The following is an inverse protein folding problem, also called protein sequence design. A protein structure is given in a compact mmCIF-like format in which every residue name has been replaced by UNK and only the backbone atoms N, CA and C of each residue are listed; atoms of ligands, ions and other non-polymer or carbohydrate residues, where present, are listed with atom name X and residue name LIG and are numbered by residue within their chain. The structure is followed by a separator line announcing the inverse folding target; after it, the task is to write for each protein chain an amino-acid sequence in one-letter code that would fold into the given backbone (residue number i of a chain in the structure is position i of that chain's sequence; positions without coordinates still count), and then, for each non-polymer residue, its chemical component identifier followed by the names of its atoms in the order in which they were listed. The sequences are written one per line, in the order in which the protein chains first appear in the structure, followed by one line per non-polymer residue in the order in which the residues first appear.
data_IF_672702901017
#
_entry.id   IF_672702901017
#
_cell.length_a   1.000
_cell.length_b   1.000
_cell.length_c   1.000
_cell.angle_alpha   90.00
_cell.angle_beta   90.00
_cell.angle_gamma   90.00
#
_symmetry.space_group_name_H-M   'P 1'
#
loop_
_entity.id
_entity.type
_entity.pdbx_description
1 polymer ?
#
# COMPACT_ATOMS: atom_id res chain seq x y z
N UNK A 1 -60.67 4.65 -35.69
CA UNK A 1 -58.99 5.32 -35.55
C UNK A 1 -58.73 6.05 -34.17
N UNK A 2 -57.79 6.32 -33.89
CA UNK A 2 -57.54 6.53 -31.99
C UNK A 2 -57.37 5.19 -31.39
N UNK A 3 -56.40 4.26 -31.08
CA UNK A 3 -55.26 5.01 -30.63
C UNK A 3 -55.07 4.78 -29.16
N UNK A 4 -55.30 3.45 -28.57
CA UNK A 4 -55.03 3.41 -27.36
C UNK A 4 -53.57 2.45 -27.19
N UNK A 5 -53.04 2.84 -26.13
CA UNK A 5 -51.39 2.67 -25.90
C UNK A 5 -50.99 1.38 -24.70
N UNK A 6 -49.88 0.38 -25.60
CA UNK A 6 -49.50 -0.68 -24.91
C UNK A 6 -48.38 0.41 -23.84
N UNK A 7 -48.84 -0.23 -22.51
CA UNK A 7 -47.41 0.43 -21.75
C UNK A 7 -46.42 -1.06 -21.61
N UNK A 8 -45.49 -0.56 -21.99
CA UNK A 8 -44.38 -1.76 -22.01
C UNK A 8 -43.86 -1.99 -20.62
N UNK A 9 -43.69 -3.42 -20.33
CA UNK A 9 -43.69 -4.44 -18.83
C UNK A 9 -42.32 -3.84 -18.86
N UNK A 10 -42.22 -3.40 -17.31
CA UNK A 10 -41.18 -2.99 -15.94
C UNK A 10 -40.03 -4.50 -16.16
N UNK A 11 -38.65 -4.13 -17.34
CA UNK A 11 -37.93 -4.96 -17.27
C UNK A 11 -37.24 -4.59 -16.08
N UNK A 12 -37.03 -5.59 -15.01
CA UNK A 12 -36.18 -6.03 -14.01
C UNK A 12 -35.04 -6.09 -14.72
N UNK A 13 -34.46 -4.61 -14.36
CA UNK A 13 -32.84 -4.92 -14.42
C UNK A 13 -32.08 -5.73 -13.16
N UNK A 14 -32.06 -6.99 -14.34
CA UNK A 14 -30.72 -7.62 -13.54
C UNK A 14 -29.41 -6.90 -12.62
N UNK A 15 -29.75 -6.69 -11.31
CA UNK A 15 -28.49 -6.40 -10.72
C UNK A 15 -27.18 -6.93 -10.93
N UNK A 16 -26.05 -6.55 -12.23
CA UNK A 16 -25.24 -7.32 -12.46
C UNK A 16 -23.81 -7.36 -10.79
N UNK A 17 -24.03 -8.39 -10.47
CA UNK A 17 -23.30 -9.00 -9.24
C UNK A 17 -22.01 -8.75 -9.79
N UNK A 18 -21.09 -7.91 -9.63
CA UNK A 18 -19.68 -8.28 -10.34
C UNK A 18 -19.13 -9.58 -9.79
N UNK A 19 -18.51 -10.35 -11.24
CA UNK A 19 -17.81 -11.36 -11.25
C UNK A 19 -17.05 -11.29 -10.64
N UNK A 20 -16.84 -12.06 -9.55
CA UNK A 20 -15.69 -12.57 -8.72
C UNK A 20 -14.01 -12.07 -9.40
N UNK A 21 -13.04 -11.31 -8.75
CA UNK A 21 -12.06 -11.65 -8.80
C UNK A 21 -11.09 -12.76 -8.81
N UNK A 22 -10.69 -13.14 -10.06
CA UNK A 22 -9.91 -14.38 -10.20
C UNK A 22 -8.52 -13.80 -9.98
N UNK A 23 -8.64 -14.91 -8.78
CA UNK A 23 -7.26 -15.23 -7.55
C UNK A 23 -6.20 -15.46 -9.10
N UNK A 24 -5.15 -14.73 -8.74
CA UNK A 24 -3.91 -14.60 -9.72
C UNK A 24 -3.43 -15.53 -9.46
N UNK A 25 -2.36 -15.85 -10.60
CA UNK A 25 -1.01 -17.33 -9.92
C UNK A 25 -0.22 -17.07 -9.29
N UNK A 26 0.21 -15.41 -9.62
CA UNK A 26 0.87 -14.75 -8.22
C UNK A 26 0.59 -14.29 -6.71
N UNK A 27 -0.92 -14.58 -6.72
CA UNK A 27 -1.45 -14.66 -5.45
C UNK A 27 -1.35 -15.53 -4.78
N UNK A 28 -1.39 -16.93 -5.72
CA UNK A 28 -0.95 -18.45 -5.26
C UNK A 28 -0.12 -18.75 -5.11
N UNK A 29 1.30 -17.86 -5.83
CA UNK A 29 2.44 -18.11 -5.52
C UNK A 29 2.85 -17.41 -4.32
N UNK A 30 2.10 -16.26 -3.61
CA UNK A 30 2.32 -15.46 -2.42
C UNK A 30 2.10 -16.05 -1.34
N UNK A 31 0.63 -16.92 -1.30
CA UNK A 31 0.24 -18.18 -0.59
C UNK A 31 1.34 -18.81 0.10
N UNK A 32 1.58 -19.67 -0.90
CA UNK A 32 2.21 -21.06 -1.38
C UNK A 32 3.72 -20.39 -0.69
N UNK A 33 4.70 -19.38 -1.18
CA UNK A 33 5.44 -19.04 -0.32
C UNK A 33 5.62 -18.67 0.72
N UNK A 34 5.03 -17.57 1.18
CA UNK A 34 4.32 -17.60 2.69
C UNK A 34 4.26 -18.86 3.54
N UNK A 35 3.25 -20.10 3.47
CA UNK A 35 3.59 -21.30 3.50
C UNK A 35 4.86 -22.08 3.81
N UNK A 36 5.63 -21.71 3.02
CA UNK A 36 7.24 -21.98 3.30
C UNK A 36 7.83 -21.88 3.94
N UNK A 37 7.28 -20.20 3.81
CA UNK A 37 8.05 -19.21 5.06
C UNK A 37 7.75 -19.82 6.43
N UNK A 38 6.30 -20.11 6.45
CA UNK A 38 6.36 -20.56 7.96
C UNK A 38 6.78 -21.71 8.39
N UNK A 39 6.50 -22.47 7.63
CA UNK A 39 7.43 -23.87 7.57
C UNK A 39 8.84 -23.86 8.11
N UNK A 40 9.45 -22.92 7.71
CA UNK A 40 10.69 -23.22 7.51
C UNK A 40 11.40 -22.15 9.10
N UNK A 41 10.13 -21.21 8.98
CA UNK A 41 10.67 -19.88 10.10
C UNK A 41 9.71 -20.04 11.31
N UNK A 42 9.22 -21.39 11.40
CA UNK A 42 8.08 -21.48 12.66
C UNK A 42 8.57 -21.02 14.31
N UNK A 43 9.65 -20.98 14.77
CA UNK A 43 9.81 -20.75 15.88
C UNK A 43 9.61 -19.38 16.24
N UNK A 44 10.36 -18.55 15.05
CA UNK A 44 10.62 -16.97 15.28
C UNK A 44 9.27 -16.70 15.25
N UNK A 45 8.36 -17.32 14.21
CA UNK A 45 6.79 -17.12 14.47
C UNK A 45 6.08 -17.06 15.65
N UNK A 46 6.15 -17.97 16.21
CA UNK A 46 5.62 -18.29 17.31
C UNK A 46 6.35 -16.87 18.37
N UNK A 47 7.58 -16.65 18.66
CA UNK A 47 7.91 -15.55 19.32
C UNK A 47 7.42 -14.57 18.58
N UNK A 48 7.33 -13.86 17.44
CA UNK A 48 6.32 -12.64 17.00
C UNK A 48 5.09 -12.86 17.30
N UNK A 49 4.24 -13.78 17.34
CA UNK A 49 2.91 -14.29 17.62
C UNK A 49 2.78 -13.86 19.01
N UNK A 50 3.65 -14.38 19.78
CA UNK A 50 3.23 -14.11 21.30
C UNK A 50 3.53 -12.52 21.74
N UNK A 51 4.46 -11.86 21.21
CA UNK A 51 5.06 -10.70 21.10
C UNK A 51 3.77 -9.52 20.81
N UNK A 52 3.20 -9.62 19.65
CA UNK A 52 2.39 -8.94 19.04
C UNK A 52 1.03 -9.30 20.17
N UNK A 53 0.85 -10.28 20.62
CA UNK A 53 -0.47 -10.57 21.47
C UNK A 53 -0.37 -10.03 22.87
N UNK A 54 0.76 -9.87 23.55
CA UNK A 54 0.75 -9.18 24.88
C UNK A 54 0.59 -8.04 24.55
N UNK A 55 1.36 -7.08 23.06
CA UNK A 55 1.43 -5.64 22.75
C UNK A 55 -0.26 -5.43 22.44
N UNK A 56 -0.93 -6.59 22.02
CA UNK A 56 -2.26 -5.90 21.47
C UNK A 56 -3.22 -5.48 22.78
N UNK A 57 -3.20 -5.98 23.83
CA UNK A 57 -3.74 -6.17 25.43
C UNK A 57 -3.53 -4.40 25.62
N UNK A 58 -2.79 -3.94 25.30
CA UNK A 58 -2.31 -2.57 26.07
C UNK A 58 -2.12 -1.24 24.60
N UNK A 59 -1.88 -1.52 23.63
CA UNK A 59 -2.44 -0.81 22.59
C UNK A 59 -2.70 -0.53 21.48
N UNK A 60 -3.64 0.05 21.11
CA UNK A 60 -4.07 0.32 19.51
C UNK A 60 -3.44 0.74 18.33
N UNK A 61 -2.11 1.71 18.54
CA UNK A 61 -0.88 2.04 17.36
C UNK A 61 0.26 1.68 17.65
N UNK A 62 1.10 1.80 16.62
CA UNK A 62 2.42 1.67 17.04
C UNK A 62 3.28 3.03 17.51
N UNK A 63 2.49 4.33 17.61
CA UNK A 63 3.30 5.81 17.97
C UNK A 63 2.36 5.11 19.58
N UNK A 64 1.46 4.88 20.23
CA UNK A 64 1.07 4.07 21.36
C UNK A 64 2.63 3.68 21.91
N UNK A 65 2.47 2.06 21.17
CA UNK A 65 3.50 1.08 21.59
C UNK A 65 4.98 1.62 21.62
N UNK A 66 5.34 2.74 21.57
CA UNK A 66 6.80 3.31 20.96
C UNK A 66 6.42 4.33 22.43
N UNK A 67 5.76 4.81 22.68
CA UNK A 67 5.51 5.94 23.72
C UNK A 67 4.94 4.75 24.99
N UNK A 68 4.36 3.95 24.89
CA UNK A 68 3.78 3.58 26.15
C UNK A 68 4.26 1.72 26.73
N UNK A 69 4.77 1.43 25.56
CA UNK A 69 5.62 -0.43 25.47
C UNK A 69 6.80 -0.02 24.78
N UNK A 70 7.54 0.41 25.40
CA UNK A 70 9.37 0.63 24.71
C UNK A 70 9.72 -0.66 24.84
N UNK A 71 9.63 -1.34 25.74
CA UNK A 71 10.25 -3.21 26.03
C UNK A 71 9.83 -4.09 25.07
N UNK A 72 8.80 -3.68 24.87
CA UNK A 72 7.89 -4.76 23.43
C UNK A 72 8.20 -4.10 22.29
N UNK A 73 8.39 -3.00 22.00
CA UNK A 73 9.22 -2.17 20.58
C UNK A 73 10.70 -2.84 20.59
N UNK A 74 11.34 -2.39 21.88
CA UNK A 74 12.48 -2.82 21.38
C UNK A 74 13.20 -4.43 21.13
N UNK A 75 12.13 -5.16 21.75
CA UNK A 75 11.96 -6.71 21.26
C UNK A 75 11.70 -6.93 19.82
N UNK A 76 10.85 -6.46 19.35
CA UNK A 76 9.99 -6.47 17.94
C UNK A 76 11.07 -5.89 17.15
N UNK A 77 11.90 -4.40 16.89
CA UNK A 77 13.23 -4.02 16.76
C UNK A 77 14.47 -4.84 16.84
N UNK A 78 14.19 -6.00 17.55
CA UNK A 78 15.47 -6.91 17.72
C UNK A 78 15.49 -8.25 16.75
N UNK A 79 13.69 -8.51 17.05
CA UNK A 79 13.12 -9.80 16.00
C UNK A 79 13.50 -9.43 14.23
N UNK A 80 12.84 -8.13 14.31
CA UNK A 80 12.82 -7.69 13.01
C UNK A 80 14.15 -7.77 11.88
N UNK A 81 15.38 -7.54 11.78
CA UNK A 81 16.69 -7.95 11.36
C UNK A 81 16.69 -9.59 11.29
N UNK A 82 16.26 -10.28 12.13
CA UNK A 82 16.44 -11.51 11.93
C UNK A 82 15.46 -12.23 10.73
N UNK A 83 14.31 -11.62 10.98
CA UNK A 83 13.43 -12.09 9.96
C UNK A 83 13.96 -11.82 8.57
N UNK A 84 13.81 -12.60 7.73
CA UNK A 84 14.96 -12.55 6.39
C UNK A 84 13.78 -12.54 5.37
N UNK A 85 13.51 -11.61 4.17
CA UNK A 85 12.88 -11.47 3.23
C UNK A 85 12.20 -12.63 2.51
N UNK A 86 11.07 -12.01 2.35
CA UNK A 86 10.02 -13.23 1.56
C UNK A 86 10.70 -13.22 -0.23
N UNK A 87 11.18 -14.20 -0.37
CA UNK A 87 11.98 -14.30 -1.97
C UNK A 87 11.12 -13.95 -3.39
N UNK A 88 10.36 -13.20 -3.10
CA UNK A 88 9.97 -12.61 -4.62
C UNK A 88 10.79 -12.01 -6.26
N UNK A 89 10.49 -12.79 -6.89
CA UNK A 89 11.10 -13.11 -8.19
C UNK A 89 10.79 -11.30 -8.82
N UNK A 90 12.06 -11.11 -9.37
CA UNK A 90 11.79 -9.60 -10.17
C UNK A 90 11.63 -8.68 -9.53
N UNK A 91 10.83 -7.71 -10.13
CA UNK A 91 11.17 -5.94 -9.86
C UNK A 91 9.08 -5.96 -9.36
N UNK A 92 8.88 -6.24 -7.69
CA UNK A 92 8.08 -6.03 -6.88
C UNK A 92 7.93 -4.82 -6.49
N UNK A 93 6.81 -3.92 -6.66
CA UNK A 93 6.13 -2.73 -6.37
C UNK A 93 5.23 -2.93 -4.95
N UNK A 94 5.33 -2.60 -4.09
CA UNK A 94 4.26 -2.41 -3.14
C UNK A 94 3.63 -1.08 -3.05
N UNK A 95 2.07 -0.93 -3.26
CA UNK A 95 1.10 0.13 -3.22
C UNK A 95 0.84 0.14 -2.02
N UNK A 96 0.98 1.50 -1.04
CA UNK A 96 0.53 1.65 0.56
C UNK A 96 -0.10 2.54 0.55
N UNK A 97 -1.31 3.07 1.62
CA UNK A 97 -2.03 4.03 1.57
C UNK A 97 -3.20 3.87 2.17
N UNK A 98 -3.87 4.41 2.52
CA UNK A 98 -5.04 4.49 3.47
C UNK A 98 -6.14 4.38 2.37
N UNK A 99 -7.30 3.80 3.14
CA UNK A 99 -8.40 3.66 1.76
C UNK A 99 -8.96 5.16 1.04
N UNK A 100 -9.19 5.14 0.13
CA UNK A 100 -9.97 6.55 -0.83
C UNK A 100 -8.40 7.38 -1.46
N UNK A 101 -7.66 7.11 -0.72
CA UNK A 101 -6.13 7.57 -1.18
C UNK A 101 -6.00 7.50 -2.76
N UNK A 102 -6.88 6.45 -3.73
CA UNK A 102 -6.84 6.12 -5.01
C UNK A 102 -6.10 5.30 -5.46
N UNK A 103 -5.63 4.42 -4.34
CA UNK A 103 -4.56 3.16 -4.55
C UNK A 103 -5.02 2.57 -5.66
N UNK A 104 -6.37 1.98 -5.94
CA UNK A 104 -6.50 1.28 -7.51
C UNK A 104 -6.93 2.14 -8.57
N UNK A 105 -7.15 3.63 -8.58
CA UNK A 105 -6.16 4.18 -9.11
C UNK A 105 -5.05 4.64 -9.72
N UNK A 106 -4.15 4.98 -8.96
CA UNK A 106 -3.19 4.34 -9.15
C UNK A 106 -2.48 3.25 -9.94
N UNK A 107 -2.72 2.20 -9.47
CA UNK A 107 -2.88 1.00 -9.63
C UNK A 107 -2.78 0.97 -11.37
N UNK A 108 -4.17 1.21 -11.81
CA UNK A 108 -4.80 1.19 -13.11
C UNK A 108 -3.80 2.42 -14.08
N UNK A 109 -3.14 3.28 -13.60
CA UNK A 109 -2.84 4.18 -14.01
C UNK A 109 -1.44 4.13 -14.28
N UNK A 110 -0.50 3.16 -13.51
CA UNK A 110 0.82 2.42 -13.42
C UNK A 110 0.83 1.51 -14.40
N UNK A 111 -0.68 0.47 -14.75
CA UNK A 111 -0.19 -0.47 -15.28
C UNK A 111 -0.89 -0.29 -17.02
N UNK A 112 -1.48 1.39 -17.26
CA UNK A 112 -1.58 1.30 -18.05
C UNK A 112 -3.45 0.29 -18.63
N UNK A 113 -4.11 0.05 -17.13
CA UNK A 113 -5.20 -0.72 -17.73
C UNK A 113 -5.71 -0.43 -16.43
N UNK A 114 -7.30 -0.82 -16.85
CA UNK A 114 -8.37 -1.17 -15.69
C UNK A 114 -9.01 -2.61 -15.28
N UNK A 115 -7.87 -2.79 -14.52
CA UNK A 115 -7.65 -4.19 -13.64
C UNK A 115 -7.77 -4.44 -12.49
N UNK A 116 -7.40 -3.16 -11.54
CA UNK A 116 -8.08 -2.51 -10.03
C UNK A 116 -9.27 -2.35 -9.72
N UNK A 117 -10.74 -2.68 -9.15
CA UNK A 117 -11.58 -2.21 -8.87
C UNK A 117 -11.80 -0.80 -8.04
N UNK A 118 -12.74 0.01 -8.81
CA UNK A 118 -12.58 1.16 -8.04
C UNK A 118 -14.12 1.65 -8.15
N UNK A 119 -14.29 1.93 -6.76
CA UNK A 119 -15.60 2.28 -6.05
C UNK A 119 -15.85 2.79 -4.47
N UNK A 120 -17.07 3.35 -4.29
CA UNK A 120 -17.09 3.50 -3.12
C UNK A 120 -17.64 1.90 -2.37
N UNK A 121 -16.85 1.83 -1.04
CA UNK A 121 -17.32 0.61 -0.50
C UNK A 121 -16.11 -0.43 -0.73
N UNK A 122 -15.24 -0.15 -1.73
CA UNK A 122 -14.65 -1.73 -2.17
C UNK A 122 -13.10 -1.60 -0.91
N UNK A 123 -12.98 -2.51 -0.11
CA UNK A 123 -11.78 -2.61 0.74
C UNK A 123 -11.27 -3.97 0.37
N UNK A 124 -10.14 -3.79 -0.01
CA UNK A 124 -8.98 -4.75 -0.61
C UNK A 124 -8.66 -5.72 1.29
N UNK A 125 -9.10 -6.49 1.37
CA UNK A 125 -9.07 -7.17 2.41
C UNK A 125 -7.42 -7.87 2.54
N UNK A 126 -7.16 -8.73 1.51
CA UNK A 126 -5.69 -9.05 1.20
C UNK A 126 -4.77 -8.46 0.27
N UNK A 127 -3.69 -8.88 0.43
CA UNK A 127 -2.49 -8.52 -0.54
C UNK A 127 -2.51 -8.95 -1.86
N UNK A 128 -2.91 -8.27 -2.97
CA UNK A 128 -3.67 -8.93 -4.33
C UNK A 128 -2.33 -8.24 -5.08
N UNK A 129 -1.63 -8.93 -6.18
CA UNK A 129 -0.70 -8.70 -7.15
C UNK A 129 -1.27 -8.53 -8.76
N UNK A 130 -1.19 -7.03 -9.17
CA UNK A 130 -1.15 -6.77 -10.47
C UNK A 130 0.09 -6.99 -11.45
N UNK A 131 0.26 -7.82 -12.41
CA UNK A 131 0.91 -8.06 -13.51
C UNK A 131 1.22 -6.76 -14.11
N UNK A 132 2.71 -6.08 -14.70
CA UNK A 132 2.62 -5.47 -15.46
C UNK A 132 3.61 -5.93 -15.98
N UNK A 133 4.09 -5.57 -17.61
CA UNK A 133 5.00 -5.72 -18.24
C UNK A 133 6.53 -6.07 -17.98
N UNK A 134 6.56 -5.25 -16.64
CA UNK A 134 7.94 -4.81 -16.59
C UNK A 134 8.21 -5.09 -14.85
N UNK A 135 7.14 -5.47 -14.13
CA UNK A 135 6.71 -5.47 -12.71
C UNK A 135 5.89 -5.65 -12.19
N UNK A 136 5.67 -6.61 -10.96
CA UNK A 136 4.54 -7.00 -10.32
C UNK A 136 3.83 -5.71 -9.11
N UNK A 137 2.93 -5.31 -9.46
CA UNK A 137 2.09 -4.54 -8.67
C UNK A 137 1.66 -5.21 -7.60
N UNK A 138 1.95 -5.06 -6.32
CA UNK A 138 1.25 -5.18 -5.04
C UNK A 138 0.14 -4.40 -4.30
N UNK A 139 -1.14 -4.75 -4.24
CA UNK A 139 -2.08 -3.30 -3.61
C UNK A 139 -2.33 -4.17 -2.53
N UNK A 140 -1.58 -3.18 -1.65
CA UNK A 140 -1.45 -3.58 0.04
C UNK A 140 -2.82 -2.99 1.09
N UNK A 141 -3.95 -3.71 1.10
CA UNK A 141 -4.76 -3.29 2.00
C UNK A 141 -4.23 -2.53 3.21
N UNK A 142 -4.66 -1.42 2.89
CA UNK A 142 -4.69 -0.41 3.46
C UNK A 142 -5.52 -1.09 4.96
N UNK A 143 -5.12 -1.37 6.19
CA UNK A 143 -5.82 -2.24 7.42
C UNK A 143 -5.68 -1.09 8.48
N UNK A 144 -6.82 -0.73 9.19
CA UNK A 144 -6.63 0.15 10.25
C UNK A 144 -6.14 -0.39 11.31
N UNK A 145 -5.79 -0.81 11.35
CA UNK A 145 -5.07 -1.51 12.42
C UNK A 145 -3.35 -1.88 12.44
N UNK A 146 -2.85 -0.54 12.87
CA UNK A 146 -1.58 -0.22 12.15
C UNK A 146 -0.64 -1.89 13.23
N UNK A 147 -0.95 -2.31 14.32
CA UNK A 147 -0.14 -3.47 14.83
C UNK A 147 -0.14 -4.55 13.61
N UNK A 148 -1.31 -4.80 12.89
CA UNK A 148 -0.97 -6.34 11.35
C UNK A 148 0.32 -6.30 10.62
N UNK A 149 0.58 -4.86 10.74
CA UNK A 149 1.32 -4.72 10.14
C UNK A 149 2.96 -5.23 10.23
N UNK A 150 2.95 -5.23 11.81
CA UNK A 150 4.36 -6.10 12.88
C UNK A 150 4.06 -7.27 12.79
N UNK A 151 3.24 -8.10 12.27
CA UNK A 151 3.85 -9.64 11.77
C UNK A 151 5.16 -9.62 11.14
N UNK A 152 5.34 -11.12 11.45
CA UNK A 152 6.19 -11.49 10.62
C UNK A 152 6.28 -11.96 9.27
N UNK A 153 5.18 -12.48 9.20
CA UNK A 153 5.29 -12.28 7.32
C UNK A 153 5.11 -10.96 6.88
N UNK A 154 3.98 -9.78 6.77
CA UNK A 154 4.14 -8.30 6.65
C UNK A 154 5.55 -7.90 6.56
N UNK A 155 6.25 -7.86 7.96
CA UNK A 155 7.91 -7.61 7.46
C UNK A 155 8.74 -8.35 6.44
N UNK A 156 8.44 -9.35 6.11
CA UNK A 156 9.00 -10.69 5.41
C UNK A 156 8.85 -9.99 3.92
N UNK A 157 7.44 -10.10 3.86
CA UNK A 157 6.87 -9.43 2.53
C UNK A 157 7.36 -7.96 2.15
N UNK A 158 7.56 -6.73 3.45
CA UNK A 158 8.32 -5.59 2.92
C UNK A 158 9.23 -6.08 2.55
N UNK A 159 10.12 -6.44 3.58
CA UNK A 159 11.46 -6.82 2.92
C UNK A 159 11.97 -7.47 1.13
N UNK A 160 11.10 -8.07 1.41
CA UNK A 160 11.42 -8.72 -0.08
C UNK A 160 10.97 -7.98 -1.76
N UNK A 161 10.14 -6.55 -1.08
CA UNK A 161 9.24 -5.82 -2.09
C UNK A 161 10.85 -5.05 -2.87
N UNK A 162 11.28 -4.88 -4.10
CA UNK A 162 12.26 -3.92 -4.45
C UNK A 162 11.56 -2.17 -4.25
N UNK A 163 10.68 -2.24 -4.17
CA UNK A 163 9.90 -0.83 -4.02
C UNK A 163 8.59 -0.81 -3.39
N UNK A 164 8.66 0.49 -2.53
CA UNK A 164 7.65 0.46 -1.69
C UNK A 164 7.05 2.16 -1.87
N UNK A 165 5.73 2.45 -2.86
CA UNK A 165 5.03 3.05 -2.70
C UNK A 165 3.92 3.68 -1.87
N UNK A 166 4.07 4.95 -0.76
CA UNK A 166 3.37 5.38 0.33
C UNK A 166 2.59 6.41 -0.47
N UNK A 167 1.28 6.21 -1.00
CA UNK A 167 0.34 7.23 -1.26
C UNK A 167 -0.55 7.93 -0.26
N UNK A 168 -0.05 9.15 -0.57
CA UNK A 168 -0.73 10.75 0.27
C UNK A 168 -1.85 11.52 -0.21
N UNK A 169 -2.22 12.03 -0.18
CA UNK A 169 -3.75 13.03 -0.21
C UNK A 169 -3.71 14.11 0.29
N UNK A 170 -3.49 14.30 1.40
CA UNK A 170 -3.30 15.94 2.10
C UNK A 170 -1.77 15.61 3.05
N UNK A 171 -1.79 14.90 4.31
CA UNK A 171 -0.67 15.06 4.99
C UNK A 171 0.20 13.76 5.27
N UNK A 172 1.78 13.72 5.32
CA UNK A 172 2.44 12.50 5.39
C UNK A 172 1.50 12.00 6.84
N UNK A 173 0.76 12.56 7.79
CA UNK A 173 0.53 11.65 8.92
C UNK A 173 -0.35 10.44 8.50
N UNK A 174 -1.14 10.88 7.23
CA UNK A 174 -1.44 9.65 6.79
C UNK A 174 -1.35 8.16 7.53
N UNK A 175 -0.32 8.16 7.11
CA UNK A 175 1.09 7.11 7.27
C UNK A 175 1.91 6.90 7.71
N UNK A 176 2.16 7.77 8.74
CA UNK A 176 3.16 8.10 9.56
C UNK A 176 3.79 6.69 10.37
N UNK A 177 2.71 6.03 10.86
CA UNK A 177 3.50 4.53 11.94
C UNK A 177 4.32 3.86 10.80
N UNK A 178 3.52 3.48 9.54
CA UNK A 178 3.95 2.80 8.27
C UNK A 178 5.42 3.62 8.12
N UNK A 179 5.44 4.43 7.53
CA UNK A 179 6.49 5.33 7.06
C UNK A 179 7.59 4.79 8.38
N UNK A 180 7.40 5.63 9.36
CA UNK A 180 8.53 4.67 11.05
C UNK A 180 8.56 3.45 11.01
N UNK A 181 7.80 2.55 10.55
CA UNK A 181 8.22 1.12 10.53
C UNK A 181 9.42 0.57 9.82
N UNK A 182 9.09 1.52 8.64
CA UNK A 182 9.57 0.92 7.25
C UNK A 182 11.15 1.64 7.52
N UNK A 183 11.30 2.78 8.35
CA UNK A 183 12.71 3.83 8.66
C UNK A 183 13.30 2.55 9.73
N UNK A 184 12.75 2.32 10.31
CA UNK A 184 13.02 1.37 11.63
C UNK A 184 13.72 -0.02 11.06
N UNK A 185 13.03 -0.45 10.22
CA UNK A 185 13.62 -1.94 9.27
C UNK A 185 14.62 -1.63 8.24
N UNK A 186 14.94 0.20 7.90
CA UNK A 186 15.95 0.59 7.32
C UNK A 186 15.58 0.44 5.83
N UNK A 187 14.41 0.24 5.35
CA UNK A 187 13.84 -0.11 4.05
C UNK A 187 13.52 1.06 3.48
N UNK A 188 14.10 1.33 2.22
CA UNK A 188 13.60 2.50 1.64
C UNK A 188 12.25 2.54 0.86
N UNK A 189 11.74 4.20 0.80
CA UNK A 189 10.71 4.03 0.11
C UNK A 189 10.65 5.73 -1.00
N UNK A 190 9.16 5.61 -1.22
CA UNK A 190 8.88 6.78 -2.26
C UNK A 190 7.42 7.51 -1.47
N UNK A 191 7.08 8.44 -1.70
CA UNK A 191 5.77 9.06 -1.10
C UNK A 191 5.21 9.54 -2.24
N UNK A 192 4.00 9.68 -2.59
CA UNK A 192 3.68 10.02 -3.60
C UNK A 192 1.80 10.59 -3.26
N UNK A 193 2.24 11.91 -3.72
CA UNK A 193 1.23 12.79 -3.59
C UNK A 193 0.15 12.93 -4.21
N UNK A 194 -1.13 12.22 -4.19
CA UNK A 194 -1.71 12.02 -5.08
C UNK A 194 -3.13 12.60 -5.40
N UNK A 195 -3.89 13.14 -6.72
CA UNK A 195 -4.90 13.90 -6.76
C UNK A 195 -4.21 15.34 -6.47
N UNK A 196 -3.04 15.40 -6.77
CA UNK A 196 -2.30 17.02 -7.03
C UNK A 196 -3.04 18.10 -8.38
N UNK A 197 -3.73 17.46 -9.19
CA UNK A 197 -4.89 18.44 -9.89
C UNK A 197 -5.82 18.75 -9.14
N UNK A 198 -6.33 18.61 -7.90
CA UNK A 198 -6.92 19.18 -7.01
C UNK A 198 -6.42 20.51 -5.97
N UNK A 199 -5.28 20.15 -7.03
CA UNK A 199 -4.42 21.42 -5.59
C UNK A 199 -4.41 23.06 -6.99
N UNK A 200 -4.77 24.35 -6.08
CA UNK A 200 -4.85 25.35 -6.96
C UNK A 200 -3.49 25.69 -7.41
N UNK A 201 -3.09 26.21 -8.85
CA UNK A 201 -1.73 26.39 -8.64
C UNK A 201 -0.91 27.14 -8.24
N UNK A 202 -1.53 28.36 -7.73
CA UNK A 202 -1.00 29.81 -6.85
C UNK A 202 -0.32 28.55 -5.38
N UNK A 203 -1.05 27.30 -5.16
CA UNK A 203 -0.84 26.84 -3.72
C UNK A 203 -0.13 25.41 -3.94
N UNK A 204 0.11 25.36 -5.05
CA UNK A 204 1.40 24.05 -5.31
C UNK A 204 2.58 24.05 -4.91
N UNK A 205 3.13 25.38 -4.87
CA UNK A 205 4.40 25.37 -4.18
C UNK A 205 4.48 25.13 -2.63
N UNK A 206 3.30 25.62 -2.27
CA UNK A 206 3.24 25.81 -0.64
C UNK A 206 2.94 24.37 -0.36
N UNK A 207 2.15 24.00 -0.71
CA UNK A 207 1.73 22.34 -0.58
C UNK A 207 3.23 21.14 -0.59
N UNK A 208 3.90 21.39 -1.36
CA UNK A 208 5.59 20.90 -1.54
C UNK A 208 5.99 20.85 -0.51
N UNK A 209 6.46 22.21 -0.25
CA UNK A 209 7.08 22.77 1.01
C UNK A 209 6.57 22.16 2.09
N UNK A 210 5.64 22.02 2.72
CA UNK A 210 4.58 22.12 3.67
C UNK A 210 5.05 20.43 3.94
N UNK A 211 4.76 19.52 2.82
CA UNK A 211 4.71 18.06 2.65
C UNK A 211 6.39 17.57 3.00
N UNK A 212 7.37 18.37 2.24
CA UNK A 212 9.02 18.28 2.60
C UNK A 212 8.96 18.78 4.26
N UNK A 213 7.97 19.67 4.94
CA UNK A 213 8.44 20.07 6.45
C UNK A 213 8.24 19.06 7.26
N UNK A 214 7.06 18.26 6.51
CA UNK A 214 6.00 17.81 7.75
C UNK A 214 7.37 16.47 7.80
N UNK A 215 7.78 15.68 6.45
CA UNK A 215 8.75 14.67 6.75
C UNK A 215 9.56 14.85 7.07
N UNK A 216 10.64 16.07 7.47
CA UNK A 216 11.55 16.63 8.30
C UNK A 216 11.16 16.68 9.74
N UNK A 217 9.82 17.33 9.46
CA UNK A 217 9.41 17.33 11.15
C UNK A 217 9.01 15.88 12.26
N UNK A 218 8.24 14.96 11.43
CA UNK A 218 8.32 13.56 11.75
C UNK A 218 9.33 12.45 12.04
N UNK A 219 10.76 13.31 10.96
CA UNK A 219 12.09 12.64 11.14
C UNK A 219 12.43 11.23 10.18
N UNK A 220 10.88 11.40 9.37
CA UNK A 220 11.41 10.20 8.34
C UNK A 220 12.60 10.59 7.82
N UNK A 221 13.67 8.85 7.69
CA UNK A 221 14.76 8.95 7.22
C UNK A 221 15.08 8.27 5.93
N UNK A 222 13.95 7.14 5.41
CA UNK A 222 14.35 6.53 3.97
C UNK A 222 13.55 6.66 3.16
N UNK A 223 12.89 8.04 3.08
CA UNK A 223 12.31 8.84 1.85
C UNK A 223 13.37 8.62 1.13
N UNK A 224 13.13 8.17 -0.09
CA UNK A 224 13.83 8.64 -1.32
C UNK A 224 13.39 9.89 -2.35
N UNK A 225 12.33 9.42 -2.58
CA UNK A 225 11.71 9.98 -3.66
C UNK A 225 10.41 10.88 -3.10
N UNK A 226 9.76 11.91 -3.17
CA UNK A 226 8.67 12.98 -2.92
C UNK A 226 7.90 12.86 -4.43
N UNK A 227 7.00 12.55 -4.91
CA UNK A 227 6.27 12.54 -6.46
C UNK A 227 4.83 13.11 -6.13
N UNK A 228 4.56 14.37 -6.77
CA UNK A 228 3.42 14.94 -7.32
C UNK A 228 2.92 14.67 -8.44
N UNK A 229 1.53 14.00 -8.09
CA UNK A 229 0.83 12.71 -8.88
C UNK A 229 -0.51 13.58 -9.43
N UNK A 230 -1.28 13.11 -10.75
CA UNK A 230 -2.47 12.99 -10.76
C UNK A 230 -2.81 11.42 -11.15
N UNK A 231 -3.37 10.39 -10.66
CA UNK A 231 -3.81 9.61 -11.61
C UNK A 231 -4.49 9.56 -12.07
N UNK A 232 -5.50 10.31 -12.18
CA UNK A 232 -6.86 10.82 -13.19
C UNK A 232 -5.94 11.38 -14.49
N UNK A 233 -5.23 12.43 -14.31
CA UNK A 233 -4.44 12.85 -15.24
C UNK A 233 -2.87 12.88 -15.39
N UNK A 234 -2.79 11.80 -15.84
CA UNK A 234 -1.49 10.83 -15.99
C UNK A 234 -0.20 11.75 -16.42
N UNK A 235 -0.71 12.97 -17.33
CA UNK A 235 0.17 13.84 -18.37
C UNK A 235 -0.07 15.74 -17.72
N UNK A 236 -0.66 15.67 -16.84
CA UNK A 236 -0.87 16.93 -16.38
C UNK A 236 0.68 17.07 -15.46
N UNK A 237 1.23 16.09 -14.90
CA UNK A 237 2.17 16.83 -13.93
C UNK A 237 3.61 15.19 -14.43
N UNK A 238 5.06 15.98 -15.05
CA UNK A 238 6.17 15.87 -14.97
C UNK A 238 6.92 14.54 -13.91
N UNK A 239 6.78 14.74 -12.47
CA UNK A 239 6.83 13.76 -11.98
C UNK A 239 6.26 12.07 -12.36
N UNK A 240 4.89 12.28 -13.06
CA UNK A 240 4.31 11.13 -13.19
C UNK A 240 5.50 10.28 -14.27
N UNK A 241 6.07 10.86 -14.94
CA UNK A 241 7.28 10.30 -16.29
C UNK A 241 8.30 10.09 -14.89
N UNK A 242 8.80 11.10 -14.56
CA UNK A 242 9.92 10.81 -13.76
C UNK A 242 9.71 8.94 -12.58
N UNK A 243 8.26 8.95 -12.17
CA UNK A 243 8.39 8.07 -11.20
C UNK A 243 8.01 7.03 -11.88
N UNK A 244 7.62 6.90 -12.74
CA UNK A 244 7.56 5.44 -14.10
C UNK A 244 9.08 5.02 -14.44
N UNK A 245 9.70 5.99 -14.76
CA UNK A 245 11.16 5.63 -14.85
C UNK A 245 11.89 5.01 -13.69
N UNK A 246 11.90 6.09 -12.59
CA UNK A 246 12.46 5.16 -11.51
C UNK A 246 11.75 4.04 -11.21
N UNK A 247 10.22 3.53 -11.06
CA UNK A 247 10.49 2.15 -11.22
C UNK A 247 10.71 1.46 -12.18
N UNK A 248 10.44 1.91 -13.08
CA UNK A 248 11.21 0.63 -14.72
C UNK A 248 12.80 0.40 -14.52
N UNK A 249 13.61 1.88 -13.63
CA UNK A 249 15.30 1.25 -13.72
C UNK A 249 15.16 0.42 -12.04
N UNK A 250 16.23 -0.78 -12.53
CA UNK A 250 16.41 -1.69 -11.38
C UNK A 250 17.16 -1.10 -10.79
N UNK A 251 17.05 -1.02 -9.37
CA UNK A 251 18.22 -0.39 -8.55
C UNK A 251 19.21 -1.72 -8.12
N UNK A 252 20.54 -1.62 -8.89
CA UNK A 252 21.19 -2.91 -9.21
C UNK A 252 22.04 -3.23 -7.81
#
# INVERSE_FOLDING_TARGET
MVSETHHPENMKSKQVVPQNAQETGEDVALRAEIARYREQHGELLERYEKLIEEMKKKIDSFEDLAEHDKESMKILIELAPLTPPLPLKGNNIGLFGSTFTGKSTMLNALLDQNVAPTGVGEITTEIKAYQGSTFTLWDIPGRNDELSYLSMEYISFFKGLTRRLILIQATVKENSSMMKLLDELGLDYDIVFNKFDKVDEEERTEVQKQIRSEIQLIGLKQVKNVFFVSAKHPKMFSDRMTMVHHLNTHST
#
